data_IF_180129561292
#
_entry.id   IF_180129561292
#
_cell.length_a   1.000
_cell.length_b   1.000
_cell.length_c   1.000
_cell.angle_alpha   90.00
_cell.angle_beta   90.00
_cell.angle_gamma   90.00
#
_symmetry.space_group_name_H-M   'P 1'
#
loop_
_entity.id
_entity.type
_entity.pdbx_description
1 polymer ?
#
# COMPACT_ATOMS: atom_id res chain seq x y z
N UNK A 1 -4.31 57.55 -31.76
CA UNK A 1 -5.27 56.31 -31.35
C UNK A 1 -5.12 55.92 -29.94
N UNK A 2 -6.71 56.01 -28.88
CA UNK A 2 -6.20 55.86 -27.87
C UNK A 2 -6.10 54.37 -27.59
N UNK A 3 -4.98 53.69 -27.04
CA UNK A 3 -4.98 52.72 -26.14
C UNK A 3 -5.86 52.15 -25.37
N UNK A 4 -6.95 51.41 -25.61
CA UNK A 4 -7.86 50.74 -24.97
C UNK A 4 -7.55 49.88 -23.63
N UNK A 5 -7.49 50.82 -22.67
CA UNK A 5 -6.57 50.18 -21.79
C UNK A 5 -7.63 49.13 -20.88
N UNK A 6 -9.06 49.29 -21.29
CA UNK A 6 -9.90 48.34 -20.59
C UNK A 6 -9.87 46.94 -21.45
N UNK A 7 -9.31 47.25 -22.61
CA UNK A 7 -9.29 45.95 -23.20
C UNK A 7 -7.85 45.14 -22.58
N UNK A 8 -7.20 45.52 -22.62
CA UNK A 8 -5.58 45.18 -21.98
C UNK A 8 -5.87 44.71 -20.47
N UNK A 9 -6.56 45.48 -19.38
CA UNK A 9 -6.41 45.01 -18.56
C UNK A 9 -7.56 43.94 -18.17
N UNK A 10 -9.02 43.55 -18.86
CA UNK A 10 -9.45 42.59 -19.70
C UNK A 10 -8.63 41.23 -20.02
N UNK A 11 -8.00 41.64 -20.64
CA UNK A 11 -7.02 40.81 -21.36
C UNK A 11 -5.83 40.27 -20.28
N UNK A 12 -5.70 40.82 -19.43
CA UNK A 12 -4.51 40.84 -18.15
C UNK A 12 -5.06 39.85 -17.14
N UNK A 13 -6.38 40.45 -17.04
CA UNK A 13 -7.56 39.41 -15.73
C UNK A 13 -7.89 37.71 -16.22
N UNK A 14 -7.97 38.29 -17.51
CA UNK A 14 -8.65 36.56 -18.17
C UNK A 14 -7.13 35.97 -17.90
N UNK A 15 -6.33 36.44 -18.46
CA UNK A 15 -4.60 35.12 -18.15
C UNK A 15 -4.33 34.96 -16.74
N UNK A 16 -4.47 35.72 -15.88
CA UNK A 16 -4.41 35.43 -14.03
C UNK A 16 -5.49 34.57 -13.97
N UNK A 17 -6.43 34.69 -14.53
CA UNK A 17 -8.11 33.50 -13.93
C UNK A 17 -7.40 32.26 -14.59
N UNK A 18 -7.33 32.59 -15.81
CA UNK A 18 -6.23 30.86 -16.94
C UNK A 18 -5.02 30.65 -16.17
N UNK A 19 -4.12 31.47 -15.92
CA UNK A 19 -2.82 30.67 -14.67
C UNK A 19 -3.28 30.24 -13.50
N UNK A 20 -4.47 30.78 -12.99
CA UNK A 20 -4.04 30.31 -11.69
C UNK A 20 -5.40 29.04 -11.95
N UNK A 21 -5.78 29.08 -12.75
CA UNK A 21 -6.37 27.70 -13.03
C UNK A 21 -5.94 26.43 -13.45
N UNK A 22 -4.78 26.77 -14.53
CA UNK A 22 -4.13 25.62 -14.57
C UNK A 22 -3.27 25.24 -13.29
N UNK A 23 -2.49 26.28 -12.73
CA UNK A 23 -1.95 25.99 -11.43
C UNK A 23 -2.73 24.81 -10.56
N UNK A 24 -4.39 25.22 -10.35
CA UNK A 24 -4.91 24.80 -9.24
C UNK A 24 -5.27 23.14 -10.07
N UNK A 25 -5.09 22.99 -11.50
CA UNK A 25 -5.28 21.54 -12.32
C UNK A 25 -4.28 21.32 -12.08
N UNK A 26 -2.60 21.64 -12.11
CA UNK A 26 -1.45 21.13 -11.85
C UNK A 26 -1.48 20.31 -10.53
N UNK A 27 -1.68 21.44 -9.59
CA UNK A 27 -1.27 20.85 -8.25
C UNK A 27 -2.73 19.71 -8.08
N UNK A 28 -3.55 19.67 -8.44
CA UNK A 28 -4.99 18.95 -8.60
C UNK A 28 -4.56 17.32 -8.94
N UNK A 29 -3.42 17.62 -10.24
CA UNK A 29 -2.43 16.44 -11.03
C UNK A 29 -1.67 15.85 -10.34
N UNK A 30 -0.29 16.67 -9.54
CA UNK A 30 0.39 16.11 -8.61
C UNK A 30 -0.31 15.38 -7.62
N UNK A 31 -0.94 16.05 -6.57
CA UNK A 31 -1.90 15.23 -5.62
C UNK A 31 -2.18 14.31 -6.01
N UNK A 32 -3.18 14.05 -7.17
CA UNK A 32 -3.71 12.46 -7.07
C UNK A 32 -2.99 11.59 -7.56
N UNK A 33 -1.52 11.66 -8.62
CA UNK A 33 -0.22 11.31 -8.91
C UNK A 33 0.63 10.96 -7.93
N UNK A 34 0.89 11.82 -6.53
CA UNK A 34 1.62 11.46 -5.24
C UNK A 34 0.70 10.10 -4.84
N UNK A 35 -0.98 10.62 -4.66
CA UNK A 35 -1.63 9.55 -3.75
C UNK A 35 -1.76 8.28 -4.72
N UNK A 36 -1.50 8.32 -5.82
CA UNK A 36 -1.49 6.71 -6.83
C UNK A 36 0.20 6.68 -6.36
N UNK A 37 0.88 6.45 -6.06
CA UNK A 37 2.42 6.20 -6.12
C UNK A 37 2.34 5.77 -4.61
N UNK A 38 1.81 6.31 -3.56
CA UNK A 38 1.63 5.78 -2.20
C UNK A 38 0.96 4.38 -2.39
N UNK A 39 0.22 4.63 -2.77
CA UNK A 39 -0.99 3.33 -3.28
C UNK A 39 -0.20 1.58 -3.71
N UNK A 40 0.74 2.43 -5.34
CA UNK A 40 1.34 1.59 -5.81
C UNK A 40 1.91 1.06 -4.58
N UNK A 41 3.18 1.74 -4.09
CA UNK A 41 4.24 1.45 -2.95
C UNK A 41 3.42 0.47 -1.96
N UNK A 42 2.34 0.67 -1.43
CA UNK A 42 1.77 -0.38 -0.32
C UNK A 42 1.39 -1.48 -1.17
N UNK A 43 0.60 -1.65 -2.54
CA UNK A 43 0.41 -2.80 -2.91
C UNK A 43 1.65 -3.51 -3.34
N UNK A 44 2.64 -2.72 -3.51
CA UNK A 44 3.99 -4.09 -3.96
C UNK A 44 4.58 -4.47 -2.61
N UNK A 45 4.16 -3.65 -1.07
CA UNK A 45 5.32 -4.28 -0.13
C UNK A 45 4.19 -5.34 0.41
N UNK A 46 2.88 -4.96 0.39
CA UNK A 46 1.97 -6.15 0.74
C UNK A 46 2.26 -7.34 -0.74
N UNK A 47 2.18 -7.03 -1.88
CA UNK A 47 2.91 -8.04 -2.92
C UNK A 47 3.94 -8.80 -2.24
N UNK A 48 4.87 -8.42 -1.76
CA UNK A 48 6.42 -8.74 -1.46
C UNK A 48 6.21 -9.92 -0.30
N UNK A 49 5.33 -9.35 0.73
CA UNK A 49 4.90 -10.01 2.02
C UNK A 49 3.91 -11.22 1.48
N UNK A 50 3.19 -11.17 0.72
CA UNK A 50 2.51 -12.50 0.40
C UNK A 50 3.33 -13.71 -0.53
N UNK A 51 4.15 -13.19 -1.45
CA UNK A 51 5.13 -14.07 -2.14
C UNK A 51 6.23 -14.65 -0.44
N UNK A 52 6.95 -13.82 0.21
CA UNK A 52 7.28 -14.33 1.59
C UNK A 52 6.43 -15.84 1.97
N UNK A 53 5.03 -15.40 1.84
CA UNK A 53 4.30 -15.71 2.87
C UNK A 53 4.38 -17.61 2.18
N UNK A 54 3.79 -17.55 0.89
CA UNK A 54 3.82 -18.55 -0.19
C UNK A 54 5.46 -19.17 0.03
N UNK A 55 6.60 -18.84 -0.14
CA UNK A 55 7.91 -19.68 -0.08
C UNK A 55 7.62 -19.97 1.33
N UNK A 56 7.42 -19.52 2.61
CA UNK A 56 7.42 -19.78 3.74
C UNK A 56 6.14 -20.25 4.00
N UNK A 57 5.33 -21.25 3.42
CA UNK A 57 4.07 -21.73 4.41
C UNK A 57 3.78 -22.17 5.61
N UNK A 58 2.56 -21.67 6.79
CA UNK A 58 2.59 -22.35 7.86
C UNK A 58 2.16 -23.76 7.58
N UNK A 59 2.51 -24.29 9.22
CA UNK A 59 2.61 -25.97 9.07
C UNK A 59 1.67 -26.53 8.77
N UNK A 60 0.39 -25.64 9.10
CA UNK A 60 -1.01 -26.26 9.20
C UNK A 60 -1.40 -25.94 7.56
N UNK A 61 -0.67 -24.84 6.71
CA UNK A 61 -1.08 -24.88 5.50
C UNK A 61 -0.33 -26.13 4.54
N UNK A 62 0.37 -26.65 4.86
CA UNK A 62 1.35 -27.74 4.91
C UNK A 62 0.45 -29.28 4.71
N UNK A 63 0.29 -29.38 6.28
CA UNK A 63 -0.74 -30.26 6.58
C UNK A 63 -1.95 -30.27 5.44
N UNK A 64 -2.92 -29.57 5.42
CA UNK A 64 -3.84 -28.91 4.95
C UNK A 64 -3.30 -29.58 2.78
N UNK A 65 -2.72 -28.84 2.35
CA UNK A 65 -1.65 -29.67 1.02
C UNK A 65 -1.25 -30.87 1.18
N UNK A 66 -1.20 -31.64 2.45
CA UNK A 66 -0.73 -33.09 2.11
C UNK A 66 -2.01 -34.25 2.29
N UNK A 67 -3.47 -33.46 2.84
CA UNK A 67 -4.40 -34.18 3.22
C UNK A 67 -5.27 -34.30 1.80
N UNK A 68 -4.82 -33.21 1.25
CA UNK A 68 -5.08 -33.19 -0.34
C UNK A 68 -4.98 -34.53 -1.57
N UNK A 69 -4.48 -35.29 -1.04
CA UNK A 69 -3.84 -36.43 -1.75
C UNK A 69 -4.81 -37.48 -1.32
N UNK A 70 -5.67 -37.33 -0.66
CA UNK A 70 -6.30 -38.30 0.80
C UNK A 70 -8.15 -38.02 0.42
N UNK A 71 -8.13 -37.17 -0.51
CA UNK A 71 -9.79 -36.72 -0.53
C UNK A 71 -10.36 -36.49 -2.13
N UNK A 72 -11.49 -36.47 -2.30
CA UNK A 72 -12.18 -36.19 -3.91
C UNK A 72 -11.87 -34.81 -4.52
N UNK A 73 -12.33 -34.24 -5.65
CA UNK A 73 -12.07 -33.14 -6.12
C UNK A 73 -12.85 -32.27 -5.61
N UNK A 74 -14.31 -32.49 -4.63
CA UNK A 74 -14.79 -31.67 -3.73
C UNK A 74 -14.18 -31.18 -2.36
N UNK A 75 -13.51 -32.47 -1.96
CA UNK A 75 -12.91 -31.62 -0.78
C UNK A 75 -11.24 -31.19 -0.90
N UNK A 76 -10.71 -31.28 -2.28
CA UNK A 76 -9.40 -30.84 -2.93
C UNK A 76 -9.68 -29.09 -2.53
N UNK A 77 -11.10 -28.95 -3.48
CA UNK A 77 -11.66 -27.37 -3.62
C UNK A 77 -11.61 -26.57 -2.12
N UNK A 78 -12.39 -27.12 -1.12
CA UNK A 78 -12.49 -26.81 0.09
C UNK A 78 -11.38 -27.34 0.86
N UNK A 79 -10.04 -27.95 1.06
CA UNK A 79 -8.66 -27.92 1.38
C UNK A 79 -7.98 -26.22 0.84
N UNK A 80 -8.49 -26.33 -0.47
CA UNK A 80 -7.76 -25.02 -1.22
C UNK A 80 -7.83 -24.00 -0.93
N UNK A 81 -9.54 -23.81 -0.75
CA UNK A 81 -9.97 -22.36 -0.19
C UNK A 81 -9.69 -22.04 1.76
N UNK A 82 -9.27 -23.48 2.20
CA UNK A 82 -8.84 -23.53 3.71
C UNK A 82 -7.53 -22.72 3.57
N UNK A 83 -6.33 -23.31 3.03
CA UNK A 83 -5.16 -23.00 2.35
C UNK A 83 -5.10 -21.75 2.22
N UNK A 84 -6.05 -20.93 1.33
CA UNK A 84 -5.81 -19.52 0.96
C UNK A 84 -6.16 -19.01 2.05
N UNK A 85 -7.12 -18.97 2.77
CA UNK A 85 -7.83 -18.36 4.12
C UNK A 85 -6.54 -17.90 5.33
N UNK A 86 -6.48 -19.50 5.18
CA UNK A 86 -4.85 -19.65 6.36
C UNK A 86 -3.44 -19.29 6.05
N UNK A 87 -3.59 -19.07 4.67
CA UNK A 87 -2.43 -17.72 4.43
C UNK A 87 -2.23 -16.35 4.37
N UNK A 88 -4.02 -16.09 3.98
CA UNK A 88 -4.36 -14.78 4.44
C UNK A 88 -4.30 -14.10 6.01
N UNK A 89 -4.44 -15.27 6.99
CA UNK A 89 -4.57 -15.04 8.10
C UNK A 89 -3.39 -15.15 8.89
N UNK A 90 -1.75 -15.99 8.16
CA UNK A 90 -1.01 -15.57 8.38
C UNK A 90 -0.31 -14.47 7.67
N UNK A 91 -0.22 -13.98 6.61
CA UNK A 91 0.51 -12.65 6.40
C UNK A 91 -0.36 -11.78 7.29
N UNK A 92 -1.38 -11.54 7.49
CA UNK A 92 -1.85 -11.01 8.28
C UNK A 92 -1.20 -10.16 9.70
N UNK A 93 -1.61 -11.59 10.45
CA UNK A 93 -0.31 -11.80 11.60
C UNK A 93 0.88 -11.38 11.35
N UNK A 94 1.74 -11.44 10.48
CA UNK A 94 3.27 -10.98 10.06
C UNK A 94 3.40 -9.81 9.80
N UNK A 95 2.05 -9.14 9.47
CA UNK A 95 2.53 -7.90 9.17
C UNK A 95 1.65 -7.13 10.59
N UNK A 96 0.98 -7.28 11.52
CA UNK A 96 0.51 -6.60 12.86
C UNK A 96 1.99 -6.91 13.61
N UNK A 97 2.62 -8.09 13.62
CA UNK A 97 3.59 -8.54 14.54
C UNK A 97 5.08 -7.49 13.99
N UNK A 98 4.69 -7.49 12.59
CA UNK A 98 6.25 -6.32 11.92
C UNK A 98 5.96 -4.80 12.64
N UNK A 99 4.04 -4.79 12.58
CA UNK A 99 4.33 -3.00 13.21
C UNK A 99 4.59 -3.09 14.48
N UNK A 100 3.92 -4.27 15.62
CA UNK A 100 3.95 -4.61 16.79
C UNK A 100 5.80 -4.15 17.16
N UNK A 101 6.35 -5.22 16.38
CA UNK A 101 8.12 -4.65 16.56
C UNK A 101 8.67 -3.11 16.08
N UNK A 102 7.56 -2.67 15.08
CA UNK A 102 8.28 -1.24 14.81
C UNK A 102 7.79 -0.15 15.85
N UNK A 103 7.00 0.03 16.57
CA UNK A 103 6.54 0.66 17.45
C UNK A 103 6.96 0.50 19.24
N UNK A 104 7.89 -1.02 19.15
CA UNK A 104 8.74 -1.13 20.67
C UNK A 104 9.88 -0.36 20.53
N UNK A 105 9.76 0.68 21.22
CA UNK A 105 10.94 1.51 21.69
C UNK A 105 12.65 0.31 21.84
N UNK A 106 13.04 0.87 20.91
CA UNK A 106 14.69 0.31 21.79
C UNK A 106 14.92 -0.77 20.66
N UNK A 107 14.14 -1.16 19.17
CA UNK A 107 14.44 -2.04 18.51
C UNK A 107 15.54 -1.48 17.46
N UNK A 108 16.52 -0.80 16.92
CA UNK A 108 17.17 0.09 16.24
C UNK A 108 17.55 -1.42 15.22
N UNK A 109 17.50 -2.58 15.43
CA UNK A 109 17.86 -3.99 14.17
C UNK A 109 16.53 -3.86 13.71
N UNK A 110 14.84 -3.55 13.64
CA UNK A 110 13.65 -3.43 13.29
C UNK A 110 13.67 -2.36 11.73
N UNK A 111 14.51 -1.47 11.44
CA UNK A 111 14.21 -0.81 10.41
C UNK A 111 15.45 -1.31 9.32
N UNK A 112 15.71 -2.28 9.03
CA UNK A 112 16.51 -2.70 7.68
C UNK A 112 15.83 -2.08 5.92
N UNK A 113 15.67 -0.86 6.25
CA UNK A 113 15.19 -0.29 4.85
C UNK A 113 16.09 -0.25 4.22
N UNK A 114 15.78 -1.47 3.20
CA UNK A 114 16.78 -1.42 2.05
C UNK A 114 16.83 -0.07 1.08
N UNK A 115 16.69 0.87 1.80
CA UNK A 115 16.68 1.81 0.71
C UNK A 115 17.95 2.56 1.20
N UNK A 116 18.18 2.29 2.21
CA UNK A 116 19.70 3.42 2.78
C UNK A 116 19.07 4.58 3.03
N UNK A 117 18.18 5.22 3.40
CA UNK A 117 17.92 6.62 3.83
C UNK A 117 17.43 6.64 5.17
N UNK A 118 18.97 7.02 5.42
CA UNK A 118 18.74 7.88 6.97
C UNK A 118 17.79 8.45 6.89
N UNK A 119 16.33 8.46 7.47
CA UNK A 119 15.72 9.48 7.19
C UNK A 119 14.44 9.56 8.07
N UNK A 120 14.22 10.29 8.85
CA UNK A 120 13.25 10.36 9.74
C UNK A 120 12.48 9.20 10.39
N UNK A 121 12.86 8.62 11.92
CA UNK A 121 11.63 7.55 12.72
C UNK A 121 10.67 8.34 12.09
N UNK A 122 9.80 7.13 11.62
CA UNK A 122 8.08 7.49 11.01
C UNK A 122 7.42 7.20 12.28
N UNK A 123 6.31 8.50 12.23
CA UNK A 123 5.27 8.53 14.00
C UNK A 123 4.66 6.67 14.22
N UNK A 124 4.67 6.54 15.45
CA UNK A 124 3.97 5.34 15.79
C UNK A 124 2.65 5.34 14.50
N UNK A 125 1.96 6.46 14.61
CA UNK A 125 0.38 6.46 13.76
C UNK A 125 1.10 5.67 12.58
N UNK A 126 1.75 6.56 11.82
CA UNK A 126 2.04 6.19 10.17
C UNK A 126 2.46 4.77 10.32
N UNK A 127 3.21 4.23 11.25
CA UNK A 127 3.82 2.50 10.87
C UNK A 127 1.92 2.11 11.16
N UNK A 128 1.33 2.49 12.02
CA UNK A 128 -0.34 1.63 12.19
C UNK A 128 -0.74 1.73 11.06
N UNK A 129 -0.88 2.78 10.19
CA UNK A 129 -1.82 3.14 9.11
C UNK A 129 -1.31 2.24 8.10
N UNK A 130 0.33 2.52 7.92
CA UNK A 130 0.93 1.29 6.74
C UNK A 130 0.50 -0.11 6.80
N UNK A 131 0.46 -0.52 8.31
CA UNK A 131 0.03 -1.57 8.49
C UNK A 131 -1.10 -1.92 8.44
N UNK A 132 -2.08 -1.07 9.06
CA UNK A 132 -3.59 -1.46 8.18
C UNK A 132 -3.65 -1.09 6.78
N UNK A 133 -3.41 -0.53 6.18
CA UNK A 133 -3.50 -0.11 4.44
C UNK A 133 -2.77 -1.58 3.93
N UNK A 134 -1.49 -2.46 3.97
CA UNK A 134 -1.28 -3.65 3.75
C UNK A 134 -2.17 -4.61 3.76
N UNK A 135 -2.70 -4.59 5.08
CA UNK A 135 -3.72 -5.11 5.01
C UNK A 135 -4.75 -5.62 4.39
N UNK A 136 -5.42 -3.89 4.11
CA UNK A 136 -6.84 -4.23 3.33
C UNK A 136 -5.79 -4.29 1.72
N UNK A 137 -5.18 -3.89 1.61
CA UNK A 137 -4.61 -4.57 0.22
C UNK A 137 -4.56 -6.21 0.06
N UNK A 138 -4.45 -6.34 1.04
CA UNK A 138 -4.29 -8.56 0.87
C UNK A 138 -5.83 -9.05 0.69
N UNK A 139 -6.46 -8.21 1.27
CA UNK A 139 -8.05 -8.34 1.35
C UNK A 139 -8.51 -8.71 -0.44
N UNK A 140 -8.51 -7.24 -1.33
CA UNK A 140 -8.85 -7.41 -2.35
C UNK A 140 -8.10 -8.09 -3.64
N UNK A 141 -7.28 -8.70 -2.90
CA UNK A 141 -6.63 -9.97 -3.89
C UNK A 141 -6.69 -11.22 -4.03
N UNK A 142 -7.83 -11.92 -3.08
CA UNK A 142 -8.24 -13.18 -2.46
C UNK A 142 -9.60 -13.48 -3.64
#
# INVERSE_FOLDING_TARGET
>A
MEENNVFHLAKVLQNTDNARNELQTFLQAMQTRVEQDYLQKIQAAAALQQADAVEHPPREVTLLRALGAFTDEAGKRRLDEACRSLMLFHTMGQIRQNVAYSLEEGNELAVRDRSGETGCTPSPQTVRMAGLLMMLSLTERI
#
